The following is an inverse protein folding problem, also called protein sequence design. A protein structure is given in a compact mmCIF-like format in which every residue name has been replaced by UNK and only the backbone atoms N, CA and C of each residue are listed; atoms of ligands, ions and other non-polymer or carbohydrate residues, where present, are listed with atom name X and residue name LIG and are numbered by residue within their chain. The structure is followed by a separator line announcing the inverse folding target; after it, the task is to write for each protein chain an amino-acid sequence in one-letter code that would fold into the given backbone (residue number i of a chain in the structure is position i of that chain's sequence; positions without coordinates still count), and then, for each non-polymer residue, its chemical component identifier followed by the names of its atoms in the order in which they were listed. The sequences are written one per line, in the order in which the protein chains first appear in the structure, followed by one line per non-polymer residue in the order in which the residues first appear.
data_IF_720423636264
#
_entry.id   IF_720423636264
#
_cell.length_a   1.000
_cell.length_b   1.000
_cell.length_c   1.000
_cell.angle_alpha   90.00
_cell.angle_beta   90.00
_cell.angle_gamma   90.00
#
_symmetry.space_group_name_H-M   'P 1'
#
loop_
_entity.id
_entity.type
_entity.pdbx_description
1 polymer ?
#
# COMPACT_ATOMS: atom_id res chain seq x y z
N UNK A 1 -10.61 34.87 -63.71
CA UNK A 1 -9.05 35.02 -62.71
C UNK A 1 -9.06 35.56 -61.36
N UNK A 2 -9.62 36.53 -61.15
CA UNK A 2 -9.50 36.24 -59.68
C UNK A 2 -10.77 35.42 -58.77
N UNK A 3 -11.81 34.75 -59.34
CA UNK A 3 -11.38 33.08 -58.52
C UNK A 3 -11.03 32.71 -58.57
N UNK A 4 -9.74 32.38 -59.28
CA UNK A 4 -8.68 30.82 -58.94
C UNK A 4 -7.83 31.60 -58.09
N UNK A 5 -7.51 32.76 -58.16
CA UNK A 5 -6.27 33.79 -57.08
C UNK A 5 -6.55 33.11 -55.82
N UNK A 6 -8.66 33.50 -55.72
CA UNK A 6 -9.39 33.66 -54.23
C UNK A 6 -8.96 32.01 -53.89
N UNK A 7 -9.06 30.98 -54.34
CA UNK A 7 -8.81 29.52 -54.19
C UNK A 7 -7.08 29.19 -53.27
N UNK A 8 -6.23 29.60 -54.06
CA UNK A 8 -5.25 29.51 -53.30
C UNK A 8 -5.07 30.30 -52.52
N UNK A 9 -5.70 31.51 -52.14
CA UNK A 9 -5.46 31.96 -50.79
C UNK A 9 -6.20 30.77 -49.47
N UNK A 10 -7.38 30.57 -50.22
CA UNK A 10 -7.88 30.05 -49.06
C UNK A 10 -7.69 28.87 -48.49
N UNK A 11 -7.07 27.81 -49.72
CA UNK A 11 -6.17 26.51 -48.80
C UNK A 11 -5.04 27.00 -48.55
N UNK A 12 -4.21 27.87 -48.85
CA UNK A 12 -3.10 28.25 -48.28
C UNK A 12 -3.38 28.59 -46.56
N UNK A 13 -4.14 29.34 -46.41
CA UNK A 13 -4.64 29.76 -45.35
C UNK A 13 -4.96 28.45 -44.51
N UNK A 14 -6.00 27.68 -44.93
CA UNK A 14 -6.38 26.35 -44.17
C UNK A 14 -4.92 25.44 -43.84
N UNK A 15 -4.17 25.29 -44.91
CA UNK A 15 -2.62 24.35 -44.24
C UNK A 15 -1.77 25.25 -43.24
N UNK A 16 -2.27 26.78 -43.12
CA UNK A 16 -1.91 27.24 -42.26
C UNK A 16 -2.37 27.08 -40.96
N UNK A 17 -3.72 26.94 -40.81
CA UNK A 17 -4.73 26.73 -39.45
C UNK A 17 -4.68 25.36 -39.29
N UNK A 18 -4.82 24.26 -39.91
CA UNK A 18 -4.31 22.94 -39.93
C UNK A 18 -2.77 22.67 -39.00
N UNK A 19 -2.07 23.78 -39.31
CA UNK A 19 -0.23 23.31 -38.60
C UNK A 19 -0.56 24.15 -37.69
N UNK A 20 -1.20 25.03 -37.11
CA UNK A 20 -1.45 25.61 -35.98
C UNK A 20 -2.21 24.79 -34.96
N UNK A 21 -2.90 24.56 -35.15
CA UNK A 21 -4.11 23.25 -34.29
C UNK A 21 -3.45 22.29 -33.69
N UNK A 22 -2.57 21.24 -35.25
CA UNK A 22 -1.35 20.47 -34.93
C UNK A 22 -0.31 20.95 -33.54
N UNK A 23 -0.46 21.91 -33.27
CA UNK A 23 1.15 22.32 -32.31
C UNK A 23 0.62 23.05 -31.30
N UNK A 24 -0.62 23.23 -31.13
CA UNK A 24 -1.72 23.41 -30.44
C UNK A 24 -1.89 22.77 -29.32
N UNK A 25 -2.44 21.52 -29.81
CA UNK A 25 -2.86 20.27 -29.62
C UNK A 25 -1.52 19.36 -28.97
N UNK A 26 -0.04 19.27 -29.98
CA UNK A 26 1.14 19.28 -29.17
C UNK A 26 1.63 19.88 -28.16
N UNK A 27 1.14 21.27 -28.21
CA UNK A 27 1.49 21.94 -26.90
C UNK A 27 0.66 21.49 -25.66
N UNK A 28 -0.50 21.23 -25.72
CA UNK A 28 -1.73 20.85 -24.47
C UNK A 28 -0.90 19.40 -24.40
N UNK A 29 -0.80 18.43 -25.16
CA UNK A 29 -0.43 17.14 -24.59
C UNK A 29 0.81 17.19 -23.51
N UNK A 30 1.86 18.01 -24.34
CA UNK A 30 3.31 18.20 -23.80
C UNK A 30 2.56 18.64 -22.22
N UNK A 31 1.65 19.87 -21.97
CA UNK A 31 1.81 20.40 -20.78
C UNK A 31 0.63 18.92 -19.61
N UNK A 32 0.28 18.71 -20.52
CA UNK A 32 -0.73 17.28 -19.60
C UNK A 32 0.12 16.06 -19.33
N UNK A 33 1.31 15.55 -20.28
CA UNK A 33 2.53 14.92 -19.77
C UNK A 33 3.36 15.63 -18.51
N UNK A 34 3.62 16.47 -18.64
CA UNK A 34 4.27 17.02 -17.38
C UNK A 34 3.55 17.24 -16.09
N UNK A 35 2.06 17.32 -16.40
CA UNK A 35 1.29 17.20 -14.96
C UNK A 35 1.15 15.84 -14.76
N UNK A 36 1.24 14.87 -15.33
CA UNK A 36 1.10 13.39 -14.98
C UNK A 36 2.10 13.64 -14.96
N UNK A 37 3.70 13.61 -14.89
CA UNK A 37 4.78 13.18 -14.38
C UNK A 37 5.31 13.42 -13.23
N UNK A 38 4.39 14.80 -12.82
CA UNK A 38 4.55 15.91 -11.41
C UNK A 38 3.59 14.55 -10.43
N UNK A 39 2.53 14.49 -11.07
CA UNK A 39 1.60 13.59 -10.29
C UNK A 39 2.36 12.03 -9.65
N UNK A 40 2.81 11.71 -10.19
CA UNK A 40 3.02 10.25 -10.32
C UNK A 40 4.73 10.41 -9.58
N UNK A 41 5.30 11.66 -9.71
CA UNK A 41 6.64 11.87 -8.47
C UNK A 41 5.94 12.07 -7.44
N UNK A 42 4.90 12.90 -7.24
CA UNK A 42 4.23 13.06 -5.59
C UNK A 42 3.71 11.70 -5.21
N UNK A 43 2.66 10.86 -5.85
CA UNK A 43 2.53 9.71 -5.33
C UNK A 43 3.50 8.61 -5.26
N UNK A 44 4.27 8.64 -6.14
CA UNK A 44 5.65 7.82 -5.67
C UNK A 44 6.97 8.04 -4.12
N UNK A 45 7.15 9.69 -4.00
CA UNK A 45 7.76 10.32 -3.16
C UNK A 45 6.26 9.56 -1.71
N UNK A 46 5.13 9.87 -1.74
CA UNK A 46 4.26 9.71 -0.48
C UNK A 46 4.66 8.06 -0.02
N UNK A 47 4.61 7.78 -1.45
CA UNK A 47 4.42 5.39 -1.02
C UNK A 47 6.02 5.28 -0.15
N UNK A 48 7.04 6.44 -0.63
CA UNK A 48 8.19 6.16 0.15
C UNK A 48 8.70 6.48 1.41
N UNK A 49 7.50 7.11 2.09
CA UNK A 49 7.32 7.83 3.21
C UNK A 49 6.47 6.77 4.19
N UNK A 50 4.92 6.57 3.20
CA UNK A 50 4.63 5.16 3.81
C UNK A 50 5.77 3.94 4.57
N UNK A 51 6.34 3.49 3.23
CA UNK A 51 7.28 2.50 3.41
C UNK A 51 8.43 2.66 4.33
N UNK A 52 8.74 3.92 5.30
CA UNK A 52 9.31 4.26 6.15
C UNK A 52 10.69 4.72 5.70
N UNK A 53 10.95 5.58 4.55
CA UNK A 53 12.02 5.80 3.39
C UNK A 53 11.73 7.28 3.42
N UNK A 54 13.47 8.02 3.28
CA UNK A 54 13.23 9.49 3.41
C UNK A 54 12.75 10.20 4.79
N UNK A 55 12.49 9.83 5.72
CA UNK A 55 11.39 9.99 6.90
C UNK A 55 12.54 10.94 7.54
N UNK A 56 13.61 11.42 7.24
CA UNK A 56 14.04 12.24 7.89
C UNK A 56 14.18 13.78 7.67
N UNK A 57 13.46 14.10 6.11
CA UNK A 57 12.85 14.98 5.45
C UNK A 57 11.81 15.44 5.80
N UNK A 58 10.98 14.66 7.06
CA UNK A 58 9.66 14.77 7.49
C UNK A 58 9.34 15.55 9.12
N UNK A 59 8.43 16.74 8.52
CA UNK A 59 7.67 17.11 9.60
C UNK A 59 7.45 16.49 11.06
N UNK A 60 7.33 16.27 12.46
CA UNK A 60 6.59 16.07 13.41
C UNK A 60 4.92 15.50 12.72
N UNK A 61 4.07 16.77 12.14
CA UNK A 61 3.26 16.49 11.98
C UNK A 61 2.84 15.31 10.86
N UNK A 62 3.43 15.15 10.07
CA UNK A 62 3.79 14.43 8.16
C UNK A 62 4.09 13.01 9.24
N UNK A 63 4.99 12.96 10.44
CA UNK A 63 4.69 11.69 10.80
C UNK A 63 3.89 10.75 11.63
N UNK A 64 3.36 12.11 12.56
CA UNK A 64 2.06 11.41 12.76
C UNK A 64 1.13 11.62 12.31
N UNK A 65 0.84 12.03 11.16
CA UNK A 65 0.08 11.47 10.26
C UNK A 65 0.35 10.23 9.12
N UNK A 66 1.18 9.93 9.24
CA UNK A 66 2.09 8.47 8.25
C UNK A 66 1.51 8.01 9.71
N UNK A 67 2.21 8.06 10.72
CA UNK A 67 1.99 6.44 11.80
C UNK A 67 0.48 6.39 12.06
N UNK A 68 -0.29 7.24 12.17
CA UNK A 68 -1.99 6.98 12.41
C UNK A 68 -2.67 6.72 11.22
N UNK A 69 -2.15 7.17 9.94
CA UNK A 69 -2.47 5.84 8.38
C UNK A 69 -2.44 4.82 8.16
N UNK A 70 -1.25 4.45 8.89
CA UNK A 70 -0.37 2.95 9.23
C UNK A 70 -1.23 1.92 9.76
N UNK A 71 -1.45 2.42 11.38
CA UNK A 71 -2.01 2.18 11.99
C UNK A 71 -3.70 1.93 11.81
N UNK A 72 -4.54 2.50 11.62
CA UNK A 72 -6.03 2.56 10.95
C UNK A 72 -6.25 1.63 9.83
N UNK A 73 -5.11 1.71 8.75
CA UNK A 73 -4.85 0.59 7.58
C UNK A 73 -4.66 -0.69 8.24
N UNK A 74 -3.71 -1.51 8.90
CA UNK A 74 -3.01 -2.31 9.70
C UNK A 74 -4.38 -2.68 10.34
N UNK A 75 -4.98 -2.11 11.21
CA UNK A 75 -6.31 -2.72 12.01
C UNK A 75 -7.74 -3.26 10.69
N UNK A 76 -7.27 -2.60 9.46
CA UNK A 76 -8.66 -2.61 8.68
C UNK A 76 -7.96 -4.09 8.23
N UNK A 77 -7.00 -4.34 7.74
CA UNK A 77 -6.63 -5.42 7.04
C UNK A 77 -5.92 -6.51 8.04
N UNK A 78 -6.35 -6.46 9.72
CA UNK A 78 -5.87 -7.39 10.24
C UNK A 78 -7.19 -8.14 10.67
N UNK A 79 -7.74 -7.40 10.83
CA UNK A 79 -9.56 -7.58 11.06
C UNK A 79 -10.34 -8.07 9.84
N UNK A 80 -9.92 -7.78 8.59
CA UNK A 80 -10.17 -8.59 7.45
C UNK A 80 -9.91 -9.77 7.05
N UNK A 81 -8.44 -9.85 7.28
CA UNK A 81 -7.51 -11.05 7.53
C UNK A 81 -8.53 -12.15 8.42
N UNK A 82 -8.44 -11.77 9.95
CA UNK A 82 -9.49 -12.84 10.60
C UNK A 82 -10.72 -13.38 10.06
N UNK A 83 -11.20 -12.61 9.65
CA UNK A 83 -13.17 -13.24 9.42
C UNK A 83 -12.60 -13.69 8.09
N UNK A 84 -12.09 -13.80 7.07
CA UNK A 84 -11.43 -14.67 5.58
C UNK A 84 -10.69 -16.06 6.31
N UNK A 85 -10.08 -15.97 7.47
CA UNK A 85 -9.46 -17.25 8.20
C UNK A 85 -10.61 -17.68 8.99
N UNK A 86 -11.40 -17.06 9.75
CA UNK A 86 -12.86 -17.71 10.34
C UNK A 86 -13.74 -18.51 9.51
N UNK A 87 -14.31 -17.82 8.24
CA UNK A 87 -14.77 -18.35 7.34
C UNK A 87 -14.53 -19.50 6.72
N UNK A 88 -12.91 -19.59 6.10
CA UNK A 88 -12.29 -20.56 5.71
C UNK A 88 -12.32 -21.83 6.87
N UNK A 89 -11.93 -21.45 8.35
CA UNK A 89 -11.76 -22.69 9.41
C UNK A 89 -13.05 -23.03 8.86
N UNK A 90 -14.53 -22.11 9.09
CA UNK A 90 -16.17 -22.79 9.56
C UNK A 90 -16.28 -23.85 7.64
N UNK A 91 -16.05 -23.20 6.80
CA UNK A 91 -16.12 -24.42 5.57
C UNK A 91 -15.75 -25.85 5.47
N UNK A 92 -14.05 -25.71 6.05
CA UNK A 92 -13.27 -26.83 6.17
C UNK A 92 -14.09 -27.73 6.95
N UNK A 93 -14.34 -27.11 8.94
CA UNK A 93 -14.72 -28.13 9.76
C UNK A 93 -15.56 -28.47 9.27
N UNK A 94 -17.09 -28.10 8.32
CA UNK A 94 -18.17 -28.55 7.96
C UNK A 94 -18.04 -29.52 7.12
N UNK A 95 -16.65 -29.25 6.23
CA UNK A 95 -16.38 -30.50 5.16
C UNK A 95 -16.06 -31.86 5.81
N UNK A 96 -15.25 -31.28 6.98
CA UNK A 96 -14.33 -32.58 7.94
C UNK A 96 -15.21 -33.45 8.83
N UNK A 97 -16.17 -33.25 9.07
CA UNK A 97 -17.53 -32.99 10.25
C UNK A 97 -16.63 -33.09 11.47
N UNK A 98 -15.69 -31.69 11.30
CA UNK A 98 -15.13 -31.49 12.71
C UNK A 98 -15.73 -30.18 13.44
N UNK A 99 -15.71 -30.24 14.68
CA UNK A 99 -16.59 -29.30 15.85
C UNK A 99 -15.81 -28.03 14.88
N UNK A 100 -16.36 -26.76 14.91
CA UNK A 100 -16.20 -25.29 14.51
C UNK A 100 -15.21 -25.14 16.29
N UNK A 101 -14.13 -24.65 15.85
CA UNK A 101 -13.15 -24.55 17.10
C UNK A 101 -13.54 -22.88 17.37
N UNK A 102 -14.50 -22.77 18.48
CA UNK A 102 -14.54 -21.11 18.49
C UNK A 102 -13.20 -20.21 18.51
N UNK A 103 -13.59 -18.87 17.86
CA UNK A 103 -12.47 -18.23 17.89
C UNK A 103 -12.63 -17.66 19.65
N UNK A 104 -11.93 -17.98 20.75
CA UNK A 104 -11.92 -17.54 22.11
C UNK A 104 -11.41 -16.26 21.59
N UNK A 105 -11.92 -14.96 21.77
CA UNK A 105 -11.29 -13.25 21.75
C UNK A 105 -10.49 -13.25 22.58
N UNK A 106 -9.24 -13.94 22.98
CA UNK A 106 -8.44 -13.32 23.97
C UNK A 106 -8.41 -11.73 23.63
N UNK A 107 -9.52 -10.96 23.85
CA UNK A 107 -9.06 -9.81 24.47
C UNK A 107 -8.38 -10.10 26.03
N UNK A 108 -7.20 -9.05 25.98
CA UNK A 108 -6.80 -8.43 27.25
C UNK A 108 -5.36 -9.55 27.78
N UNK A 109 -4.45 -9.64 26.82
CA UNK A 109 -3.12 -9.87 27.76
C UNK A 109 -2.02 -9.28 26.82
N UNK A 110 -1.92 -8.05 26.59
CA UNK A 110 -0.53 -7.36 26.45
C UNK A 110 -0.01 -6.40 27.00
N UNK A 111 -1.04 -5.53 27.98
CA UNK A 111 -0.78 -5.08 28.87
C UNK A 111 -0.45 -4.63 30.16
N UNK A 112 -0.57 -5.43 30.81
CA UNK A 112 -0.26 -6.38 32.34
C UNK A 112 0.70 -7.10 32.64
N UNK A 113 1.30 -7.51 32.03
CA UNK A 113 2.47 -8.18 32.22
C UNK A 113 3.90 -7.53 32.96
N UNK A 114 3.58 -6.26 32.86
CA UNK A 114 4.45 -5.36 33.66
C UNK A 114 4.85 -4.81 34.67
N UNK A 115 4.16 -5.66 36.02
CA UNK A 115 4.15 -4.84 37.24
C UNK A 115 3.83 -6.10 38.20
N UNK A 116 3.66 -7.40 38.22
CA UNK A 116 3.38 -8.45 38.96
C UNK A 116 4.31 -9.76 39.09
N UNK A 117 5.68 -9.46 38.82
CA UNK A 117 6.36 -10.88 39.00
C UNK A 117 6.66 -10.54 40.50
N UNK A 118 6.23 -11.97 41.62
CA UNK A 118 7.32 -12.79 42.21
C UNK A 118 7.84 -13.79 41.56
N UNK A 119 9.06 -13.25 41.67
CA UNK A 119 10.05 -14.23 41.30
C UNK A 119 10.21 -14.94 42.37
N UNK A 120 10.11 -16.39 41.84
CA UNK A 120 10.60 -17.78 42.37
C UNK A 120 11.58 -18.21 41.38
N UNK A 121 12.56 -17.91 41.05
CA UNK A 121 13.96 -18.28 40.55
C UNK A 121 14.73 -19.57 40.97
N UNK A 122 13.19 -20.38 40.21
CA UNK A 122 14.22 -21.59 39.80
C UNK A 122 15.32 -21.62 38.58
N UNK A 123 16.46 -21.61 38.61
CA UNK A 123 17.69 -21.66 37.27
C UNK A 123 17.04 -22.89 37.26
N UNK A 124 16.57 -22.97 35.70
CA UNK A 124 16.75 -24.37 34.86
C UNK A 124 17.88 -23.67 33.85
N UNK A 125 18.80 -24.54 33.89
CA UNK A 125 19.72 -24.46 32.38
C UNK A 125 19.28 -25.02 31.26
N UNK A 126 18.50 -24.44 30.42
CA UNK A 126 17.97 -24.63 28.86
C UNK A 126 19.07 -24.40 28.18
N UNK A 127 19.63 -25.22 27.71
CA UNK A 127 20.56 -24.73 26.76
C UNK A 127 20.12 -24.19 25.16
N UNK A 128 20.43 -23.01 24.75
CA UNK A 128 19.40 -22.55 23.64
C UNK A 128 20.27 -23.05 22.56
N UNK A 129 19.36 -23.98 21.57
CA UNK A 129 20.10 -24.82 20.40
C UNK A 129 19.21 -24.19 19.20
N UNK A 130 19.71 -22.72 18.69
CA UNK A 130 19.82 -22.20 17.58
C UNK A 130 19.70 -23.41 16.15
N UNK A 131 19.35 -23.95 15.85
CA UNK A 131 19.39 -25.41 14.67
C UNK A 131 18.44 -25.69 14.18
N UNK A 132 18.22 -26.06 12.91
CA UNK A 132 17.46 -27.33 12.40
C UNK A 132 17.34 -28.68 13.36
N UNK A 133 16.06 -29.20 13.66
CA UNK A 133 15.35 -29.89 14.60
C UNK A 133 16.42 -31.65 14.08
N UNK A 134 16.64 -32.14 15.06
CA UNK A 134 17.11 -33.58 14.15
C UNK A 134 15.99 -34.71 14.26
N UNK A 135 16.10 -34.68 12.78
CA UNK A 135 15.06 -35.59 12.67
C UNK A 135 15.69 -37.41 13.17
N UNK A 136 15.22 -38.06 14.28
CA UNK A 136 15.45 -39.10 14.23
C UNK A 136 14.45 -39.87 13.94
N UNK A 137 14.91 -40.63 12.41
CA UNK A 137 13.91 -41.90 12.21
C UNK A 137 14.15 -43.03 12.42
N UNK A 138 12.90 -43.61 12.88
CA UNK A 138 12.99 -45.10 13.48
C UNK A 138 12.35 -45.63 12.38
#
# INVERSE_FOLDING_TARGET
MQTTIQRYHKQAREGQMNKFEIEQYMQQVKHENANMAKKIELLEHSQRKLLGHDLSSCSVEELQEIDSQLERSLRRIVARKEKILLEENAMLSEKCGAKPSQPSVKETVAATLCSQGSLQDSEVETELIIGLPEIRCL
#
